data_IF_122705866341
#
_entry.id   IF_122705866341
#
_cell.length_a   1.000
_cell.length_b   1.000
_cell.length_c   1.000
_cell.angle_alpha   90.00
_cell.angle_beta   90.00
_cell.angle_gamma   90.00
#
_symmetry.space_group_name_H-M   'P 1'
#
loop_
_entity.id
_entity.type
_entity.pdbx_description
1 polymer ?
#
# COMPACT_ATOMS: atom_id res chain seq x y z
N UNK A 1 -5.84 -16.52 -15.75
CA UNK A 1 -4.75 -16.28 -15.07
C UNK A 1 -3.63 -17.16 -15.76
N UNK A 2 -2.89 -16.64 -16.31
CA UNK A 2 -1.51 -17.58 -16.41
C UNK A 2 -0.94 -17.56 -14.95
N UNK A 3 -0.58 -18.94 -14.72
CA UNK A 3 0.29 -19.16 -13.05
C UNK A 3 1.83 -18.27 -13.20
N UNK A 4 2.23 -18.06 -14.39
CA UNK A 4 3.65 -17.75 -14.41
C UNK A 4 4.36 -16.16 -13.93
N UNK A 5 3.07 -15.66 -13.25
CA UNK A 5 3.09 -14.40 -12.63
C UNK A 5 2.45 -13.63 -11.38
N UNK A 6 1.96 -15.24 -11.21
CA UNK A 6 2.05 -15.08 -9.84
C UNK A 6 2.70 -14.63 -8.75
N UNK A 7 3.13 -14.18 -7.35
CA UNK A 7 3.55 -14.14 -6.68
C UNK A 7 3.42 -14.85 -5.78
N UNK A 8 4.50 -16.24 -5.87
CA UNK A 8 4.92 -17.05 -5.15
C UNK A 8 5.86 -16.81 -3.92
N UNK A 9 5.80 -17.01 -2.77
CA UNK A 9 6.67 -16.88 -1.59
C UNK A 9 7.82 -18.20 -1.65
N UNK A 10 8.74 -17.98 -1.24
CA UNK A 10 9.89 -18.93 -0.78
C UNK A 10 8.92 -20.36 -0.18
N UNK A 11 8.57 -20.49 0.38
CA UNK A 11 7.45 -21.03 0.85
C UNK A 11 6.28 -22.18 0.43
N UNK A 12 6.41 -21.20 -1.34
CA UNK A 12 5.19 -22.34 -2.11
C UNK A 12 4.56 -21.53 -2.42
N UNK A 13 3.84 -20.64 -0.92
CA UNK A 13 2.52 -19.63 -0.86
C UNK A 13 1.86 -18.89 -1.67
N UNK A 14 1.22 -19.12 -2.43
CA UNK A 14 0.63 -18.05 -3.40
C UNK A 14 0.09 -16.81 -2.71
N UNK A 15 0.50 -15.48 -2.73
CA UNK A 15 0.16 -14.31 -1.89
C UNK A 15 -1.19 -14.11 -2.15
N UNK A 16 -1.57 -13.92 -3.48
CA UNK A 16 -2.94 -13.74 -4.48
C UNK A 16 -4.00 -14.32 -3.68
N UNK A 17 -3.54 -15.82 -3.95
CA UNK A 17 -4.80 -16.89 -3.50
C UNK A 17 -5.27 -16.49 -1.90
N UNK A 18 -3.97 -16.77 -1.09
CA UNK A 18 -4.31 -15.96 0.48
C UNK A 18 -5.03 -15.04 0.36
N UNK A 19 -4.81 -13.87 -0.30
CA UNK A 19 -5.60 -12.52 0.02
C UNK A 19 -7.02 -12.54 -0.64
N UNK A 20 -7.22 -13.51 -1.74
CA UNK A 20 -8.44 -13.43 -2.59
C UNK A 20 -9.37 -14.43 -1.62
N UNK A 21 -8.76 -15.84 -0.98
CA UNK A 21 -10.12 -16.20 0.01
C UNK A 21 -9.87 -15.68 1.14
N UNK A 22 -9.36 -14.93 1.63
CA UNK A 22 -9.47 -13.70 3.00
C UNK A 22 -10.59 -12.88 2.53
N UNK A 23 -10.30 -11.87 1.29
CA UNK A 23 -11.49 -10.90 0.63
C UNK A 23 -12.75 -11.44 0.91
N UNK A 24 -13.17 -12.78 0.68
CA UNK A 24 -13.91 -13.30 -0.12
C UNK A 24 -14.80 -13.73 1.84
N UNK A 25 -14.44 -13.79 2.64
CA UNK A 25 -15.06 -13.85 4.04
C UNK A 25 -15.04 -12.52 4.74
N UNK A 26 -14.54 -11.66 4.18
CA UNK A 26 -14.66 -10.15 5.28
C UNK A 26 -16.03 -9.68 4.37
N UNK A 27 -16.16 -9.05 6.28
CA UNK A 27 -18.08 -8.51 6.28
C UNK A 27 -18.10 -6.95 5.12
N UNK A 28 -17.08 -6.16 5.35
CA UNK A 28 -16.57 -4.95 5.09
C UNK A 28 -15.33 -4.63 4.04
N UNK A 29 -15.65 -3.58 3.26
CA UNK A 29 -14.31 -3.61 2.51
C UNK A 29 -13.25 -2.98 3.30
N UNK A 30 -12.38 -3.40 2.78
CA UNK A 30 -10.57 -2.93 3.34
C UNK A 30 -9.63 -2.96 2.25
N UNK A 31 -8.58 -2.64 2.36
CA UNK A 31 -7.43 -2.32 1.17
C UNK A 31 -7.33 -3.60 0.63
N UNK A 32 -7.36 -4.72 1.12
CA UNK A 32 -6.93 -6.49 1.12
C UNK A 32 -8.28 -6.36 -0.27
N UNK A 33 -8.97 -5.73 -0.57
CA UNK A 33 -10.35 -5.49 -1.54
C UNK A 33 -9.77 -4.97 -2.75
N UNK A 34 -8.73 -3.81 -2.38
CA UNK A 34 -8.07 -3.28 -3.90
C UNK A 34 -6.63 -4.37 -3.87
N UNK A 35 -6.01 -5.58 -3.79
CA UNK A 35 -4.69 -5.79 -4.04
C UNK A 35 -3.90 -5.33 -2.85
N UNK A 36 -4.18 -4.53 -2.26
CA UNK A 36 -3.41 -3.83 -1.24
C UNK A 36 -3.02 -4.15 0.57
N UNK A 37 -1.76 -4.78 0.34
CA UNK A 37 -1.37 -5.26 1.47
C UNK A 37 -0.83 -4.20 2.23
N UNK A 38 -1.63 -3.67 3.73
CA UNK A 38 -0.77 -2.95 4.26
C UNK A 38 0.01 -3.88 5.36
N UNK A 39 0.89 -3.18 5.54
CA UNK A 39 2.16 -4.10 6.15
C UNK A 39 2.37 -3.46 7.83
N UNK A 40 1.40 -2.60 8.39
CA UNK A 40 0.86 -2.86 9.67
C UNK A 40 -0.40 -2.98 10.28
N UNK A 41 -1.36 -3.99 9.03
CA UNK A 41 -2.30 -4.24 9.45
C UNK A 41 -2.56 -5.61 9.65
N UNK A 42 -3.08 -6.24 11.20
CA UNK A 42 -2.07 -7.26 11.94
C UNK A 42 -3.72 -8.15 11.55
N UNK A 43 -4.52 -7.76 10.51
CA UNK A 43 -5.73 -9.21 9.90
C UNK A 43 -4.80 -9.79 8.83
N UNK A 44 -4.17 -9.00 8.34
CA UNK A 44 -3.37 -9.33 7.10
C UNK A 44 -1.78 -10.37 7.48
N UNK A 45 -1.67 -9.48 8.81
CA UNK A 45 -0.41 -10.37 8.96
C UNK A 45 -0.80 -12.38 9.18
N UNK A 46 -1.45 -11.77 9.78
CA UNK A 46 -2.46 -13.10 10.48
C UNK A 46 -2.67 -13.87 9.74
N UNK A 47 -2.75 -13.55 8.41
CA UNK A 47 -2.84 -14.75 6.91
C UNK A 47 -1.53 -15.66 6.84
N UNK A 48 -0.51 -15.03 7.36
CA UNK A 48 0.67 -15.57 6.65
C UNK A 48 1.46 -16.31 7.89
N UNK A 49 2.79 -16.81 7.76
CA UNK A 49 3.55 -16.97 8.87
C UNK A 49 4.59 -15.83 9.00
N UNK A 50 5.27 -16.14 10.15
CA UNK A 50 6.12 -15.17 10.85
C UNK A 50 7.26 -14.86 9.64
N UNK A 51 7.59 -15.86 9.16
CA UNK A 51 8.78 -16.06 7.87
C UNK A 51 8.34 -15.22 6.19
N UNK A 52 7.07 -15.73 5.93
CA UNK A 52 6.09 -15.29 5.06
C UNK A 52 5.97 -13.85 5.15
N UNK A 53 5.76 -13.37 6.29
CA UNK A 53 5.20 -12.18 6.68
C UNK A 53 6.66 -10.96 6.37
N UNK A 54 8.03 -11.92 7.30
CA UNK A 54 8.99 -11.11 6.85
C UNK A 54 9.44 -11.23 5.40
N UNK A 55 9.60 -12.19 4.55
CA UNK A 55 9.49 -12.08 3.14
C UNK A 55 8.84 -10.74 2.81
N UNK A 56 7.31 -10.96 2.68
CA UNK A 56 6.67 -10.02 2.25
C UNK A 56 7.06 -8.32 2.45
N UNK A 57 7.78 -8.53 3.73
CA UNK A 57 8.40 -6.95 3.96
C UNK A 57 9.45 -7.05 3.30
N UNK A 58 10.35 -7.07 2.89
CA UNK A 58 11.30 -7.94 2.24
C UNK A 58 11.68 -7.21 0.68
N UNK A 59 10.34 -7.60 0.12
CA UNK A 59 10.42 -7.67 -1.25
C UNK A 59 9.70 -6.15 -1.52
N UNK A 60 9.23 -5.03 -0.04
CA UNK A 60 8.92 -3.93 -0.31
C UNK A 60 10.29 -2.80 -0.71
N UNK A 61 10.32 -2.50 -1.70
CA UNK A 61 11.57 -1.28 -1.89
C UNK A 61 11.76 -0.41 -0.51
N UNK A 62 13.10 -0.30 -0.58
CA UNK A 62 13.08 0.60 0.79
C UNK A 62 12.92 2.39 -0.48
N UNK A 63 12.15 2.79 0.39
CA UNK A 63 12.19 4.39 -0.05
C UNK A 63 13.08 5.09 -0.32
N UNK A 64 13.64 5.91 -1.31
CA UNK A 64 14.97 6.72 -1.57
C UNK A 64 14.91 6.94 0.08
N UNK A 65 15.96 7.90 0.37
CA UNK A 65 16.14 8.52 1.82
C UNK A 65 16.20 9.96 1.33
N UNK A 66 15.52 11.09 1.96
CA UNK A 66 14.67 12.25 2.46
C UNK A 66 15.69 13.14 2.09
N UNK A 67 16.27 13.98 1.01
CA UNK A 67 17.17 15.04 1.08
C UNK A 67 16.15 15.89 1.55
N UNK A 68 17.54 17.07 2.33
CA UNK A 68 16.91 18.14 2.86
C UNK A 68 15.84 19.15 1.87
N UNK A 69 16.50 19.48 0.60
CA UNK A 69 16.01 20.27 -0.26
C UNK A 69 14.36 19.87 -0.32
N UNK A 70 13.94 17.96 -0.43
CA UNK A 70 12.65 17.47 0.07
C UNK A 70 12.05 17.85 1.08
N UNK A 71 12.74 18.05 1.92
CA UNK A 71 12.13 18.33 2.90
C UNK A 71 11.61 19.73 3.12
N UNK A 72 12.43 20.20 3.21
CA UNK A 72 12.21 21.80 3.17
C UNK A 72 11.22 21.83 1.97
N UNK A 73 11.10 21.82 0.75
CA UNK A 73 9.88 21.99 -0.34
C UNK A 73 8.90 21.39 0.66
N UNK A 74 8.55 20.00 1.52
CA UNK A 74 7.00 19.61 1.84
C UNK A 74 7.24 20.58 2.98
N UNK A 75 7.70 21.08 3.94
CA UNK A 75 7.63 22.06 4.99
C UNK A 75 7.20 23.23 4.82
N UNK A 76 7.43 24.05 3.68
CA UNK A 76 6.63 24.85 2.91
C UNK A 76 4.91 24.78 2.50
N UNK A 77 4.60 23.27 2.61
CA UNK A 77 3.25 23.36 2.55
C UNK A 77 2.45 22.86 4.26
N UNK A 78 3.62 22.64 4.72
CA UNK A 78 2.71 22.04 6.44
C UNK A 78 2.22 22.59 6.67
N UNK A 79 2.09 23.79 7.15
CA UNK A 79 1.29 24.90 7.43
C UNK A 79 0.38 25.62 6.61
N UNK A 80 0.03 25.22 5.43
CA UNK A 80 -1.06 25.22 4.43
C UNK A 80 -2.55 24.88 5.04
N UNK A 81 -3.13 26.19 5.83
CA UNK A 81 -4.37 25.47 6.12
C UNK A 81 -5.50 24.95 5.16
N UNK A 82 -5.78 23.99 5.39
CA UNK A 82 -6.66 22.72 4.75
C UNK A 82 -7.89 23.41 3.86
N UNK A 83 -8.25 24.41 4.01
CA UNK A 83 -9.25 25.10 3.29
C UNK A 83 -8.55 25.83 2.04
N UNK A 84 -7.64 25.75 2.33
CA UNK A 84 -6.55 26.09 0.95
C UNK A 84 -6.13 25.36 -0.32
N UNK A 85 -6.34 23.54 0.20
CA UNK A 85 -6.32 22.49 -0.59
C UNK A 85 -7.31 22.44 -1.35
N UNK A 86 -8.29 22.54 -0.95
CA UNK A 86 -9.75 22.45 -1.74
C UNK A 86 -9.34 23.67 -3.22
N UNK A 87 -9.04 24.52 -3.13
CA UNK A 87 -9.07 25.53 -3.83
C UNK A 87 -8.25 25.26 -5.17
N UNK A 88 -6.96 24.28 -4.74
CA UNK A 88 -6.06 24.15 -5.63
C UNK A 88 -6.61 22.52 -6.58
N UNK A 89 -7.02 21.53 -5.68
CA UNK A 89 -8.01 20.55 -6.84
C UNK A 89 -8.15 20.78 -7.78
N UNK A 90 -9.36 21.71 -6.82
CA UNK A 90 -10.39 22.41 -8.58
C UNK A 90 -9.79 22.64 -9.20
N UNK A 91 -8.65 23.66 -9.51
CA UNK A 91 -8.09 23.99 -10.58
C UNK A 91 -7.46 22.87 -11.69
N UNK A 92 -7.39 22.09 -11.11
CA UNK A 92 -6.65 20.77 -12.05
C UNK A 92 -7.58 20.42 -12.89
N UNK A 93 -9.01 20.11 -12.58
CA UNK A 93 -10.03 19.54 -12.98
C UNK A 93 -10.94 20.34 -14.25
N UNK A 94 -10.10 21.40 -14.02
CA UNK A 94 -10.89 22.54 -14.95
C UNK A 94 -10.11 22.75 -16.60
N UNK A 95 -8.79 22.57 -16.35
CA UNK A 95 -7.73 22.41 -17.51
C UNK A 95 -7.46 21.31 -18.47
N UNK A 96 -8.07 20.44 -18.61
CA UNK A 96 -8.37 19.09 -19.39
C UNK A 96 -9.89 19.49 -20.25
#
# INVERSE_FOLDING_TARGET
>A
MNKTHKWILSSGTCVEEIIFEHCNILSAESLIHSWIIDLNDREAEAQFTVEEWKEIRCEIRKLPEFDESFVDSMMRFADIDSSVAEVLVTRIHVET
#
